data_IF_144329169993
#
_entry.id   IF_144329169993
#
_cell.length_a   1.000
_cell.length_b   1.000
_cell.length_c   1.000
_cell.angle_alpha   90.00
_cell.angle_beta   90.00
_cell.angle_gamma   90.00
#
_symmetry.space_group_name_H-M   'P 1'
#
loop_
_entity.id
_entity.type
_entity.pdbx_description
1 polymer ?
#
# COMPACT_ATOMS: atom_id res chain seq x y z
N UNK A 1 -42.25 -7.33 -22.88
CA UNK A 1 -41.97 -8.06 -21.83
C UNK A 1 -41.82 -7.18 -20.40
N UNK A 2 -42.61 -7.86 -19.38
CA UNK A 2 -42.23 -6.93 -18.07
C UNK A 2 -41.12 -6.70 -17.67
N UNK A 3 -40.47 -6.16 -17.49
CA UNK A 3 -39.02 -5.92 -16.72
C UNK A 3 -38.97 -6.20 -15.15
N UNK A 4 -38.99 -7.34 -14.22
CA UNK A 4 -38.81 -7.38 -13.19
C UNK A 4 -37.44 -6.64 -12.37
N UNK A 5 -37.97 -5.85 -11.06
CA UNK A 5 -37.07 -5.43 -10.26
C UNK A 5 -36.66 -6.09 -8.84
N UNK A 6 -35.68 -7.21 -9.01
CA UNK A 6 -35.97 -8.15 -7.53
C UNK A 6 -35.17 -6.96 -6.48
N UNK A 7 -36.02 -7.60 -5.49
CA UNK A 7 -35.43 -7.14 -3.87
C UNK A 7 -34.39 -7.22 -3.51
N UNK A 8 -33.70 -6.51 -2.93
CA UNK A 8 -32.17 -6.51 -2.27
C UNK A 8 -31.98 -7.83 -1.81
N UNK A 9 -33.07 -8.45 -1.00
CA UNK A 9 -32.62 -9.83 -0.38
C UNK A 9 -32.53 -10.78 -1.25
N UNK A 10 -33.22 -10.94 -2.29
CA UNK A 10 -32.93 -12.07 -3.93
C UNK A 10 -31.56 -11.23 -4.20
N UNK A 11 -31.07 -10.20 -4.74
CA UNK A 11 -29.95 -9.81 -5.59
C UNK A 11 -28.81 -10.06 -4.18
N UNK A 12 -29.25 -10.23 -2.57
CA UNK A 12 -28.09 -10.37 -2.30
C UNK A 12 -27.91 -12.04 -1.96
N UNK A 13 -29.14 -13.10 -2.14
CA UNK A 13 -28.72 -14.41 -1.96
C UNK A 13 -28.08 -15.08 -2.97
N UNK A 14 -28.10 -14.34 -4.62
CA UNK A 14 -27.55 -14.67 -5.62
C UNK A 14 -26.36 -13.90 -5.45
N UNK A 15 -25.53 -13.11 -4.98
CA UNK A 15 -24.71 -12.88 -4.45
C UNK A 15 -23.90 -13.88 -3.98
N UNK A 16 -24.20 -14.49 -2.71
CA UNK A 16 -23.77 -14.92 -1.56
C UNK A 16 -23.53 -16.36 -2.34
N UNK A 17 -24.68 -16.84 -3.46
CA UNK A 17 -24.24 -18.02 -3.93
C UNK A 17 -23.53 -18.31 -5.58
N UNK A 18 -23.16 -16.84 -5.98
CA UNK A 18 -22.32 -17.11 -6.65
C UNK A 18 -20.76 -16.71 -6.02
N UNK A 19 -21.12 -16.62 -5.55
CA UNK A 19 -19.59 -15.68 -4.63
C UNK A 19 -18.92 -17.12 -3.77
N UNK A 20 -19.61 -18.10 -3.33
CA UNK A 20 -19.67 -19.75 -2.83
C UNK A 20 -19.23 -20.60 -4.27
N UNK A 21 -19.98 -20.80 -5.32
CA UNK A 21 -19.54 -21.14 -6.68
C UNK A 21 -18.15 -20.77 -7.23
N UNK A 22 -17.73 -19.59 -7.06
CA UNK A 22 -16.19 -19.30 -7.79
C UNK A 22 -15.70 -17.93 -7.19
N UNK A 23 -16.23 -17.98 -5.62
CA UNK A 23 -14.67 -17.48 -4.78
C UNK A 23 -14.96 -15.75 -4.58
N UNK A 24 -14.76 -15.91 -2.98
CA UNK A 24 -15.12 -14.85 -2.84
C UNK A 24 -14.81 -13.51 -3.17
N UNK A 25 -13.84 -13.72 -3.97
CA UNK A 25 -12.99 -12.07 -4.45
C UNK A 25 -13.72 -12.40 -5.70
N UNK A 26 -14.53 -12.59 -6.47
CA UNK A 26 -14.82 -12.38 -8.22
C UNK A 26 -15.43 -11.01 -7.82
N UNK A 27 -15.19 -10.58 -8.69
CA UNK A 27 -15.70 -8.84 -9.48
C UNK A 27 -16.77 -8.51 -9.14
N UNK A 28 -17.27 -7.41 -9.39
CA UNK A 28 -18.76 -7.03 -9.33
C UNK A 28 -19.08 -7.02 -10.27
N UNK A 29 -18.85 -7.09 -11.93
CA UNK A 29 -18.86 -7.15 -12.99
C UNK A 29 -19.21 -8.31 -13.33
N UNK A 30 -18.85 -9.46 -13.03
CA UNK A 30 -18.38 -10.69 -13.38
C UNK A 30 -19.77 -11.26 -12.24
N UNK A 31 -20.13 -10.69 -11.20
CA UNK A 31 -21.33 -11.28 -10.66
C UNK A 31 -22.60 -10.65 -11.29
N UNK A 32 -22.15 -9.41 -11.68
CA UNK A 32 -23.09 -8.76 -12.63
C UNK A 32 -24.08 -9.67 -13.91
N UNK A 33 -22.94 -10.03 -14.65
CA UNK A 33 -23.19 -10.42 -15.68
C UNK A 33 -23.72 -12.14 -15.89
N UNK A 34 -23.26 -13.00 -14.63
CA UNK A 34 -23.93 -14.03 -14.14
C UNK A 34 -25.52 -13.81 -13.47
N UNK A 35 -25.43 -12.98 -13.13
CA UNK A 35 -26.87 -12.26 -12.80
C UNK A 35 -27.71 -12.33 -13.73
N UNK A 36 -27.22 -11.55 -15.00
CA UNK A 36 -27.91 -11.28 -16.26
C UNK A 36 -27.81 -12.30 -16.83
N UNK A 37 -27.15 -13.35 -17.03
CA UNK A 37 -27.43 -14.90 -17.34
C UNK A 37 -28.28 -15.14 -17.18
N UNK A 38 -28.50 -15.31 -15.74
CA UNK A 38 -29.38 -17.01 -15.59
C UNK A 38 -30.65 -15.99 -14.90
N UNK A 39 -30.70 -14.74 -15.04
CA UNK A 39 -31.89 -13.74 -14.92
C UNK A 39 -32.54 -12.51 -15.94
N UNK A 40 -32.10 -12.96 -16.92
CA UNK A 40 -32.77 -11.84 -18.04
C UNK A 40 -33.42 -11.12 -17.85
N UNK A 41 -34.68 -11.53 -17.61
CA UNK A 41 -35.76 -10.39 -16.85
C UNK A 41 -35.65 -9.21 -15.81
N UNK A 42 -34.73 -9.27 -15.01
CA UNK A 42 -34.09 -8.80 -13.63
C UNK A 42 -33.62 -7.32 -14.42
N UNK A 43 -33.74 -6.40 -13.93
CA UNK A 43 -33.47 -4.67 -14.12
C UNK A 43 -33.30 -4.59 -12.92
N UNK A 44 -31.71 -4.21 -12.98
CA UNK A 44 -30.80 -3.41 -11.47
C UNK A 44 -29.40 -3.25 -12.56
N UNK A 45 -29.34 -1.97 -11.87
CA UNK A 45 -27.94 -1.48 -12.20
C UNK A 45 -26.66 -1.86 -11.11
N UNK A 46 -25.23 -1.72 -11.26
CA UNK A 46 -24.02 -2.09 -10.51
C UNK A 46 -24.28 -1.34 -9.63
N UNK A 47 -24.93 -0.29 -9.65
CA UNK A 47 -24.30 0.84 -8.57
C UNK A 47 -25.32 0.07 -7.44
N UNK A 48 -26.65 -0.16 -7.52
CA UNK A 48 -27.33 -0.65 -6.70
C UNK A 48 -26.36 -1.76 -6.22
N UNK A 49 -26.21 -2.88 -7.46
CA UNK A 49 -25.30 -4.25 -6.57
C UNK A 49 -24.13 -4.12 -5.72
N UNK A 50 -23.48 -3.25 -5.93
CA UNK A 50 -22.34 -2.80 -4.79
C UNK A 50 -22.34 -2.05 -3.87
N UNK A 51 -23.82 -1.17 -3.77
CA UNK A 51 -24.42 -0.90 -2.05
C UNK A 51 -24.92 -2.06 -1.60
N UNK A 52 -25.43 -3.09 -2.28
CA UNK A 52 -25.95 -4.48 -1.50
C UNK A 52 -25.10 -5.48 -0.93
N UNK A 53 -24.14 -5.42 -1.96
CA UNK A 53 -22.41 -5.94 -1.24
C UNK A 53 -21.46 -5.37 -0.02
N UNK A 54 -21.60 -3.73 -0.27
CA UNK A 54 -21.18 -3.26 0.90
C UNK A 54 -21.76 -3.64 2.45
N UNK A 55 -23.41 -3.68 2.20
CA UNK A 55 -24.30 -3.57 3.05
C UNK A 55 -23.89 -4.78 4.14
N UNK A 56 -24.29 -5.93 3.00
CA UNK A 56 -24.16 -6.79 3.36
C UNK A 56 -22.42 -7.64 4.06
N UNK A 57 -21.17 -6.44 3.48
CA UNK A 57 -19.51 -7.07 4.39
C UNK A 57 -19.55 -6.14 5.59
N UNK A 58 -20.82 -5.23 5.95
CA UNK A 58 -20.89 -4.39 7.06
C UNK A 58 -21.82 -5.06 8.09
N UNK A 59 -22.33 -6.24 7.83
CA UNK A 59 -23.57 -6.83 8.99
C UNK A 59 -22.45 -7.91 9.65
N UNK A 60 -22.41 -7.55 11.07
CA UNK A 60 -22.09 -8.41 12.12
C UNK A 60 -22.30 -9.45 11.77
N UNK A 61 -22.19 -10.71 11.92
CA UNK A 61 -21.67 -12.16 11.68
C UNK A 61 -21.75 -12.26 13.17
N UNK A 62 -23.39 -12.82 13.69
CA UNK A 62 -23.13 -13.52 15.39
C UNK A 62 -22.48 -14.82 14.76
N UNK A 63 -21.59 -15.06 15.72
CA UNK A 63 -20.75 -16.33 16.09
C UNK A 63 -20.92 -17.41 14.67
N UNK A 64 -19.78 -17.81 14.95
CA UNK A 64 -18.76 -19.19 14.62
C UNK A 64 -17.65 -19.06 14.91
N UNK A 65 -17.48 -20.04 15.76
CA UNK A 65 -15.89 -19.92 16.48
C UNK A 65 -14.62 -19.86 15.32
N UNK A 66 -13.79 -19.42 15.32
CA UNK A 66 -12.43 -19.65 14.30
C UNK A 66 -11.30 -19.35 15.29
N UNK A 67 -10.76 -20.70 15.42
CA UNK A 67 -9.29 -20.24 16.61
C UNK A 67 -8.25 -18.32 16.23
N UNK A 68 -7.76 -17.96 17.24
CA UNK A 68 -6.88 -17.07 17.01
C UNK A 68 -6.09 -17.08 15.73
N UNK A 69 -6.69 -16.24 14.89
CA UNK A 69 -5.26 -16.25 13.67
C UNK A 69 -4.20 -16.10 14.16
N UNK A 70 -2.83 -16.30 14.25
CA UNK A 70 -1.65 -16.00 15.09
C UNK A 70 -1.55 -15.01 13.99
N UNK A 71 -1.47 -13.53 15.38
CA UNK A 71 -1.27 -12.15 14.74
C UNK A 71 0.43 -12.55 14.12
N UNK A 72 0.58 -12.16 12.68
CA UNK A 72 1.94 -12.73 12.24
C UNK A 72 2.75 -11.19 13.42
N UNK A 73 4.31 -11.71 13.72
CA UNK A 73 5.04 -10.93 14.88
C UNK A 73 4.88 -9.66 14.23
N UNK A 74 4.65 -8.62 15.16
CA UNK A 74 5.47 -7.26 14.85
C UNK A 74 6.96 -7.88 14.55
N UNK A 75 7.80 -7.11 13.14
CA UNK A 75 8.30 -7.05 12.67
C UNK A 75 9.14 -7.59 14.41
N UNK A 76 10.49 -8.38 14.61
CA UNK A 76 11.26 -8.57 16.04
C UNK A 76 11.99 -7.03 16.11
N UNK A 77 12.19 -6.75 16.51
CA UNK A 77 14.04 -5.44 16.39
C UNK A 77 14.69 -6.84 15.98
N UNK A 78 15.56 -6.32 14.79
CA UNK A 78 16.73 -7.13 14.59
C UNK A 78 17.43 -7.09 15.77
N UNK A 79 18.23 -8.30 15.81
CA UNK A 79 19.27 -8.02 17.24
C UNK A 79 20.41 -7.22 16.38
N UNK A 80 21.09 -6.29 17.27
CA UNK A 80 21.69 -4.64 17.57
C UNK A 80 22.64 -4.87 16.45
N UNK A 81 22.52 -4.87 15.45
CA UNK A 81 23.64 -4.36 14.40
C UNK A 81 25.03 -3.74 14.75
N UNK A 82 26.19 -4.35 14.38
CA UNK A 82 27.17 -3.98 15.19
C UNK A 82 27.41 -2.15 14.99
N UNK A 83 27.15 -1.63 16.17
CA UNK A 83 27.56 -0.14 16.50
C UNK A 83 28.40 0.29 15.74
N UNK A 84 29.76 -0.34 14.93
CA UNK A 84 30.56 -0.36 14.21
C UNK A 84 30.38 -0.63 13.03
N UNK A 85 30.62 0.66 11.84
CA UNK A 85 30.59 0.21 10.50
C UNK A 85 31.69 -0.31 10.02
N UNK A 86 31.80 -1.46 8.72
CA UNK A 86 32.82 -2.01 8.32
C UNK A 86 33.77 -0.60 7.95
N UNK A 87 34.73 -0.82 7.65
CA UNK A 87 36.10 0.66 7.21
C UNK A 87 35.29 0.35 5.66
N UNK A 88 35.77 2.01 5.55
CA UNK A 88 34.81 2.46 4.26
C UNK A 88 33.36 2.59 4.70
N UNK A 89 32.44 1.84 4.81
CA UNK A 89 31.42 2.30 5.40
C UNK A 89 30.36 3.19 6.13
N UNK A 90 29.35 3.68 6.08
CA UNK A 90 28.79 4.82 7.63
C UNK A 90 27.40 4.12 7.29
N UNK A 91 26.97 4.50 8.17
CA UNK A 91 25.23 3.96 8.56
C UNK A 91 24.50 4.86 8.39
N UNK A 92 23.82 5.03 7.55
CA UNK A 92 22.51 5.46 6.70
C UNK A 92 21.59 5.13 7.00
N UNK A 93 20.83 6.04 8.12
CA UNK A 93 19.22 6.24 8.60
C UNK A 93 18.28 6.43 7.55
N UNK A 94 17.70 5.14 6.83
CA UNK A 94 16.81 4.72 6.44
C UNK A 94 15.22 5.30 7.20
N UNK A 95 14.36 6.24 6.96
CA UNK A 95 12.96 6.64 8.11
C UNK A 95 11.95 6.28 6.78
N UNK A 96 11.24 4.84 6.72
CA UNK A 96 10.05 4.45 5.94
C UNK A 96 8.61 4.50 6.73
N UNK A 97 7.95 5.77 6.46
CA UNK A 97 6.81 6.07 6.37
C UNK A 97 5.76 5.66 5.65
N UNK A 98 5.20 4.80 6.38
CA UNK A 98 4.09 4.23 5.75
C UNK A 98 2.67 5.13 6.19
N UNK A 99 2.20 5.20 5.09
CA UNK A 99 0.39 6.17 5.29
C UNK A 99 0.01 4.77 4.79
N UNK A 100 -0.95 4.60 6.68
CA UNK A 100 -2.50 3.26 6.29
C UNK A 100 -3.19 4.25 6.47
N UNK A 101 -4.52 3.31 6.16
CA UNK A 101 -6.04 4.07 6.22
C UNK A 101 -6.10 4.70 8.11
N UNK A 102 -5.49 3.81 8.81
CA UNK A 102 -5.55 3.99 10.49
C UNK A 102 -4.37 5.24 10.74
N UNK A 103 -3.64 5.90 10.24
CA UNK A 103 -2.94 6.80 10.03
C UNK A 103 -1.05 6.48 9.77
N UNK A 104 -0.08 7.06 10.75
CA UNK A 104 1.02 6.51 9.81
C UNK A 104 1.74 5.48 10.51
N UNK A 105 3.01 5.31 10.26
CA UNK A 105 3.89 4.21 10.66
C UNK A 105 4.70 4.28 10.39
N UNK A 106 5.86 4.34 11.41
CA UNK A 106 7.20 4.91 10.91
C UNK A 106 8.03 3.93 11.00
N UNK A 107 9.60 3.42 10.40
CA UNK A 107 10.34 2.29 10.19
C UNK A 107 11.22 2.87 9.96
N UNK A 108 12.62 2.70 10.91
CA UNK A 108 13.85 2.91 11.22
C UNK A 108 14.62 1.43 10.70
N UNK A 109 15.57 2.20 9.31
CA UNK A 109 16.27 1.15 9.46
C UNK A 109 17.81 1.86 9.26
N UNK A 110 18.90 1.20 9.80
CA UNK A 110 20.35 1.42 10.07
C UNK A 110 21.02 0.76 8.81
N UNK A 111 21.46 1.37 7.78
CA UNK A 111 22.20 0.74 6.71
C UNK A 111 23.25 0.68 6.55
N UNK A 112 24.79 -0.22 6.56
CA UNK A 112 25.73 0.16 5.94
C UNK A 112 25.88 0.63 4.71
N UNK A 113 26.34 1.50 4.37
CA UNK A 113 26.73 2.14 3.03
C UNK A 113 28.03 2.36 2.85
N UNK A 114 28.67 2.62 1.66
CA UNK A 114 29.67 3.15 1.20
C UNK A 114 30.15 4.42 1.05
N UNK A 115 31.19 4.90 2.23
CA UNK A 115 31.56 6.45 2.43
C UNK A 115 31.16 7.31 1.43
N UNK A 116 31.91 6.74 0.44
CA UNK A 116 31.59 7.23 -1.06
C UNK A 116 30.45 7.95 -1.99
N UNK A 117 29.75 7.41 -1.44
CA UNK A 117 27.94 7.70 -1.56
C UNK A 117 27.56 9.25 -1.07
N UNK A 118 28.32 9.41 0.34
CA UNK A 118 27.94 10.53 1.02
C UNK A 118 29.16 11.88 0.85
N UNK A 119 29.84 11.73 0.16
CA UNK A 119 31.00 12.57 -0.16
C UNK A 119 30.36 13.85 -1.23
N UNK A 120 31.07 15.19 -1.18
CA UNK A 120 30.99 16.23 -2.16
C UNK A 120 30.93 15.53 -3.23
N UNK A 121 30.51 15.66 -4.50
CA UNK A 121 31.11 14.81 -5.97
C UNK A 121 30.58 13.34 -5.98
N UNK A 122 29.59 12.78 -5.22
CA UNK A 122 29.50 11.53 -5.19
C UNK A 122 29.09 11.44 -6.61
N UNK A 123 29.15 10.10 -7.83
CA UNK A 123 28.60 10.03 -8.87
C UNK A 123 27.44 9.77 -8.50
N UNK A 124 26.37 10.47 -8.96
CA UNK A 124 25.14 10.97 -9.04
C UNK A 124 24.15 9.75 -9.55
N UNK A 125 24.24 8.97 -10.76
CA UNK A 125 24.11 8.21 -11.33
C UNK A 125 23.88 6.48 -10.46
N UNK A 126 25.35 6.10 -10.18
CA UNK A 126 25.82 4.97 -9.21
C UNK A 126 24.89 5.00 -7.88
N UNK A 127 24.74 6.12 -7.18
CA UNK A 127 24.03 6.43 -5.60
C UNK A 127 22.68 6.45 -5.69
N UNK A 128 22.19 7.11 -6.82
CA UNK A 128 20.69 6.74 -7.47
C UNK A 128 19.71 5.38 -7.65
N UNK A 129 21.25 4.48 -7.99
CA UNK A 129 20.61 3.18 -8.62
C UNK A 129 20.66 2.61 -7.29
N UNK A 130 22.07 2.67 -6.59
CA UNK A 130 21.86 1.98 -5.27
C UNK A 130 20.86 2.25 -4.10
N UNK A 131 20.61 3.79 -3.69
CA UNK A 131 19.59 3.88 -3.05
C UNK A 131 18.30 3.71 -3.59
N UNK A 132 17.95 3.46 -4.88
CA UNK A 132 16.79 3.08 -4.84
C UNK A 132 16.26 1.77 -4.78
N UNK A 133 17.75 1.03 -4.66
CA UNK A 133 17.34 -0.59 -4.57
C UNK A 133 17.31 -1.12 -3.17
N UNK A 134 18.09 -0.44 -2.03
CA UNK A 134 18.24 -0.10 -1.10
C UNK A 134 16.31 0.20 -0.14
N UNK A 135 15.92 0.83 -1.31
CA UNK A 135 14.95 1.68 -0.58
C UNK A 135 13.65 0.46 -1.06
N UNK A 136 14.05 -0.30 -2.14
CA UNK A 136 12.70 -1.11 -2.72
C UNK A 136 13.13 -2.83 -1.86
N UNK A 137 13.95 -2.59 -2.00
CA UNK A 137 14.16 -3.67 -0.92
C UNK A 137 13.72 -4.18 0.39
N UNK A 138 13.61 -2.78 1.51
CA UNK A 138 13.13 -2.32 2.40
C UNK A 138 11.77 -2.36 2.34
N UNK A 139 11.14 -1.59 1.32
CA UNK A 139 9.80 -1.98 1.09
C UNK A 139 9.07 -3.05 0.60
N UNK A 140 9.61 -3.97 -0.31
CA UNK A 140 9.12 -5.38 0.20
C UNK A 140 9.35 -6.02 0.99
N UNK A 141 10.22 -6.38 1.78
CA UNK A 141 10.34 -6.58 3.30
C UNK A 141 9.15 -6.03 3.95
N UNK A 142 8.47 -4.73 4.15
CA UNK A 142 7.43 -4.63 5.18
C UNK A 142 6.54 -5.05 4.36
N UNK A 143 5.85 -5.00 2.79
CA UNK A 143 5.08 -5.48 2.68
C UNK A 143 4.69 -6.90 2.87
N UNK A 144 5.99 -7.54 3.12
CA UNK A 144 5.68 -9.31 2.79
C UNK A 144 5.15 -9.28 4.92
N UNK A 145 5.95 -8.27 5.57
CA UNK A 145 6.07 -8.79 7.25
C UNK A 145 4.40 -8.59 7.80
N UNK A 146 4.09 -7.97 6.58
CA UNK A 146 2.57 -7.04 6.88
C UNK A 146 1.68 -7.07 5.94
N UNK A 147 0.27 -7.56 6.89
CA UNK A 147 -0.80 -8.01 5.63
C UNK A 147 -1.96 -6.09 5.65
N UNK A 148 -0.81 -5.73 5.09
CA UNK A 148 -1.30 -3.91 4.69
C UNK A 148 -2.23 -4.16 3.58
N UNK A 149 -3.77 -3.31 3.68
CA UNK A 149 -4.44 -3.03 2.47
C UNK A 149 -3.38 -1.66 1.86
N UNK A 150 -4.31 -2.05 0.21
CA UNK A 150 -4.18 -0.73 -0.78
C UNK A 150 -4.74 0.29 -0.37
N UNK A 151 -4.65 1.47 0.08
CA UNK A 151 -5.09 2.89 0.40
C UNK A 151 -6.32 3.22 -0.53
N UNK A 152 -6.26 2.91 -1.67
CA UNK A 152 -7.09 3.05 -2.63
C UNK A 152 -8.48 2.30 -2.97
N UNK A 153 -8.40 1.36 -2.77
CA UNK A 153 -8.78 0.21 -3.31
C UNK A 153 -9.30 -1.25 -2.42
N UNK A 154 -8.33 -1.11 -1.03
CA UNK A 154 -8.40 -1.98 0.20
C UNK A 154 -8.12 -3.75 -0.61
N UNK A 155 -7.55 -3.40 -1.75
CA UNK A 155 -6.80 -5.45 -2.20
C UNK A 155 -5.74 -5.32 -0.99
N UNK A 156 -5.49 -6.02 -0.75
CA UNK A 156 -3.88 -6.99 -0.38
C UNK A 156 -2.82 -5.62 -1.50
N UNK A 157 -2.20 -4.97 0.02
CA UNK A 157 -1.00 -4.25 -0.71
C UNK A 157 0.50 -5.51 -1.06
N UNK A 158 0.54 -5.37 -2.61
CA UNK A 158 2.02 -5.91 -2.77
C UNK A 158 3.14 -4.74 -3.43
N UNK A 159 2.93 -3.90 -3.58
CA UNK A 159 3.80 -2.43 -3.60
C UNK A 159 3.56 -1.55 -2.84
N UNK A 160 4.92 -0.73 -2.69
CA UNK A 160 4.57 0.70 -1.82
C UNK A 160 4.82 1.35 -3.27
N UNK A 161 4.56 2.71 -2.80
CA UNK A 161 4.99 3.90 -4.02
C UNK A 161 5.08 5.06 -2.69
N UNK A 162 6.29 5.45 -2.68
CA UNK A 162 7.22 6.66 -1.90
C UNK A 162 8.03 7.00 -3.37
N UNK A 163 8.20 8.37 -2.49
CA UNK A 163 8.87 9.83 -3.19
C UNK A 163 10.49 9.80 -1.84
N UNK A 164 11.56 9.32 -2.28
CA UNK A 164 12.11 9.36 -1.47
C UNK A 164 13.04 11.11 -1.06
N UNK A 165 13.02 11.72 0.00
CA UNK A 165 13.76 12.87 0.58
C UNK A 165 15.06 12.11 1.00
N UNK A 166 16.25 12.99 0.50
CA UNK A 166 17.57 12.09 0.63
C UNK A 166 18.27 13.19 1.06
N UNK A 167 19.23 12.95 2.23
CA UNK A 167 19.92 13.81 2.67
C UNK A 167 21.59 12.96 3.18
N UNK A 168 22.65 12.97 2.15
CA UNK A 168 23.73 11.74 2.43
C UNK A 168 24.61 12.83 2.59
N UNK A 169 25.24 14.10 2.87
CA UNK A 169 26.09 14.70 2.92
C UNK A 169 26.01 14.79 4.96
N UNK A 170 25.02 15.48 5.32
CA UNK A 170 24.47 14.91 6.74
C UNK A 170 25.57 13.98 7.46
N UNK A 171 25.47 14.34 8.88
CA UNK A 171 26.41 13.04 9.91
C UNK A 171 25.01 12.53 11.02
N UNK A 172 24.35 11.75 10.68
CA UNK A 172 24.29 10.33 10.19
C UNK A 172 23.25 11.07 9.01
N UNK A 173 24.11 10.20 7.80
CA UNK A 173 23.06 10.37 6.27
C UNK A 173 21.81 9.42 6.65
N UNK A 174 20.91 10.31 5.69
CA UNK A 174 19.65 10.21 6.18
C UNK A 174 18.65 9.97 5.11
N UNK A 175 17.43 8.88 5.13
CA UNK A 175 16.43 8.85 3.86
C UNK A 175 15.31 9.13 4.75
N UNK A 176 14.39 10.01 4.03
CA UNK A 176 12.95 9.91 4.64
C UNK A 176 12.18 9.44 3.24
N UNK A 177 12.01 8.40 3.36
CA UNK A 177 10.78 7.99 2.58
C UNK A 177 9.53 7.31 2.92
N UNK A 178 8.56 8.50 2.59
CA UNK A 178 7.17 9.04 2.74
C UNK A 178 6.74 7.93 1.60
N UNK A 179 5.94 6.32 2.11
CA UNK A 179 5.55 5.39 1.21
C UNK A 179 4.11 4.84 1.38
N UNK A 180 3.16 4.90 0.49
CA UNK A 180 1.81 4.16 0.09
C UNK A 180 1.84 2.95 -0.16
N UNK A 181 0.91 1.82 0.30
CA UNK A 181 0.92 0.60 0.40
C UNK A 181 0.04 0.73 -0.81
N UNK A 182 -0.09 -0.27 -1.70
CA UNK A 182 -0.45 -0.45 -3.17
C UNK A 182 -1.01 -1.49 -3.52
N UNK A 183 -1.69 -1.83 -3.97
CA UNK A 183 -2.34 -3.05 -4.76
C UNK A 183 -1.71 -3.81 -5.61
N UNK A 184 -0.78 -2.57 -6.37
CA UNK A 184 -0.02 -2.46 -7.90
C UNK A 184 0.31 -1.43 -8.39
N UNK A 185 1.52 -1.37 -8.81
CA UNK A 185 2.47 -0.03 -9.52
C UNK A 185 1.70 0.13 -10.60
N UNK A 186 0.92 -0.46 -11.55
CA UNK A 186 0.13 -0.81 -12.46
C UNK A 186 -1.40 -0.50 -13.02
N UNK A 187 -1.85 -0.52 -11.87
CA UNK A 187 -3.01 -0.11 -11.66
C UNK A 187 -3.27 1.54 -11.41
N UNK A 188 -5.03 1.76 -11.30
CA UNK A 188 -5.23 3.38 -11.51
C UNK A 188 -5.12 3.79 -9.80
N UNK A 189 -4.79 2.86 -8.82
CA UNK A 189 -4.11 2.82 -7.56
C UNK A 189 -2.88 4.14 -7.79
N UNK A 190 -2.36 3.43 -8.57
CA UNK A 190 -0.40 4.24 -8.53
C UNK A 190 -0.89 5.30 -9.20
N UNK A 191 -1.79 6.15 -10.07
CA UNK A 191 -2.04 6.84 -11.09
C UNK A 191 -2.17 8.30 -9.61
N UNK A 192 -3.38 7.34 -8.98
CA UNK A 192 -3.89 8.16 -7.79
C UNK A 192 -2.83 8.86 -6.75
N UNK A 193 -2.18 7.89 -6.58
CA UNK A 193 -1.20 7.67 -5.51
C UNK A 193 0.26 8.74 -5.87
N UNK A 194 0.19 8.46 -7.25
CA UNK A 194 1.29 9.87 -7.92
C UNK A 194 0.88 11.42 -8.05
N UNK A 195 -0.63 11.06 -8.01
CA UNK A 195 -1.37 12.49 -8.41
C UNK A 195 -1.41 13.26 -6.68
N UNK A 196 -1.74 12.30 -5.78
CA UNK A 196 -1.69 12.88 -4.17
C UNK A 196 0.20 12.97 -3.41
N UNK A 197 0.81 12.52 -4.03
CA UNK A 197 2.14 12.60 -3.24
C UNK A 197 2.81 14.14 -4.55
N UNK A 198 2.30 14.12 -5.59
CA UNK A 198 2.82 15.31 -6.55
C UNK A 198 1.94 16.59 -5.79
N UNK A 199 0.60 16.40 -5.42
CA UNK A 199 0.18 17.83 -4.86
C UNK A 199 0.25 17.85 -3.44
N UNK A 200 1.11 17.03 -2.66
CA UNK A 200 1.90 17.21 -1.27
C UNK A 200 2.83 17.76 -1.11
N UNK A 201 3.54 17.29 -2.42
CA UNK A 201 4.85 18.23 -2.49
C UNK A 201 5.02 19.60 -2.66
N UNK A 202 4.04 19.99 -3.48
CA UNK A 202 3.32 21.56 -3.50
C UNK A 202 2.46 22.09 -2.28
N UNK A 203 2.00 21.45 -1.40
CA UNK A 203 1.37 21.77 -0.02
C UNK A 203 2.32 22.64 1.15
N UNK A 204 2.17 23.49 1.51
CA UNK A 204 3.35 23.99 2.39
C UNK A 204 3.26 23.43 3.82
N UNK A 205 2.31 22.50 4.21
CA UNK A 205 1.95 21.83 5.03
C UNK A 205 2.28 20.00 5.16
N UNK A 206 3.27 19.76 4.22
CA UNK A 206 3.97 18.73 3.90
C UNK A 206 5.04 18.44 4.71
N UNK A 207 5.05 17.48 5.33
CA UNK A 207 6.46 17.46 6.25
C UNK A 207 7.45 16.68 5.51
N UNK A 208 7.90 17.55 4.73
CA UNK A 208 8.46 17.49 3.78
C UNK A 208 8.59 18.52 2.67
N UNK A 209 8.29 19.31 2.67
CA UNK A 209 8.22 20.96 2.13
C UNK A 209 9.45 21.83 2.50
N UNK A 210 9.98 21.68 3.23
CA UNK A 210 11.17 22.32 3.90
C UNK A 210 12.85 21.65 3.22
N UNK A 211 12.52 20.95 2.64
CA UNK A 211 13.69 20.18 1.96
C UNK A 211 14.29 20.43 0.51
N UNK A 212 13.00 21.00 -0.40
CA UNK A 212 13.18 21.48 -1.29
C UNK A 212 13.69 22.73 -2.07
N UNK A 213 13.98 23.77 -1.04
CA UNK A 213 14.45 24.74 -1.42
C UNK A 213 16.01 24.28 -1.37
N UNK A 214 16.52 24.15 -2.89
CA UNK A 214 17.48 24.31 -3.20
C UNK A 214 17.83 25.88 -4.36
N UNK A 215 18.62 26.96 -4.01
CA UNK A 215 18.35 28.06 -4.68
C UNK A 215 19.05 27.95 -5.81
N UNK A 216 18.60 28.41 -7.05
CA UNK A 216 19.31 28.15 -8.40
C UNK A 216 20.65 29.05 -8.06
#
# INVERSE_FOLDING_TARGET
MTSLVPSDDMLLKEIRRIQAKQGSEIGIQKIWDYIKAEHPLWSFGLKRLREIRKKSSLAPSPGSGSAPVPVPPACKPEPASPETPPPGMVILNLNVIVALRSGRRTFLFKEPIPIEFTEPGAPRQITSVFLTNLIEKREAELVQANAWSCLYCNKPAEECYGIPSVVLTEKPPTIFNMTQPLCSMRSACAREAYGRMQAGLVSPDFPGGDVYHVPA
#
